data_IF_410635704259
#
_entry.id   IF_410635704259
#
_cell.length_a   1.000
_cell.length_b   1.000
_cell.length_c   1.000
_cell.angle_alpha   90.00
_cell.angle_beta   90.00
_cell.angle_gamma   90.00
#
_symmetry.space_group_name_H-M   'P 1'
#
loop_
_entity.id
_entity.type
_entity.pdbx_description
1 polymer ?
#
# COMPACT_ATOMS: atom_id res chain seq x y z
N UNK A 1 -30.28 24.63 -4.42
CA UNK A 1 -30.57 22.78 -4.76
C UNK A 1 -30.44 22.35 -3.20
N UNK A 2 -30.33 23.08 -2.40
CA UNK A 2 -30.63 22.90 -1.07
C UNK A 2 -32.08 23.24 0.12
N UNK A 3 -32.48 23.75 -1.00
CA UNK A 3 -34.13 23.59 -0.39
C UNK A 3 -35.05 22.99 -0.57
N UNK A 4 -35.44 22.03 -1.42
CA UNK A 4 -36.39 21.40 -1.85
C UNK A 4 -36.04 20.36 -0.13
N UNK A 5 -34.58 19.71 0.15
CA UNK A 5 -34.78 18.40 1.19
C UNK A 5 -35.23 19.56 2.13
N UNK A 6 -35.52 20.30 2.37
CA UNK A 6 -35.66 21.12 3.66
C UNK A 6 -37.13 21.19 3.64
N UNK A 7 -37.91 21.53 2.01
CA UNK A 7 -40.06 21.23 2.24
C UNK A 7 -40.07 20.00 2.36
N UNK A 8 -38.89 19.06 2.29
CA UNK A 8 -39.21 17.65 2.57
C UNK A 8 -39.25 17.41 3.94
N UNK A 9 -38.47 17.45 4.55
CA UNK A 9 -38.06 17.66 6.11
C UNK A 9 -39.61 18.02 7.21
N UNK A 10 -39.53 19.79 6.20
CA UNK A 10 -41.17 20.19 6.94
C UNK A 10 -42.31 19.82 6.80
N UNK A 11 -42.74 18.91 5.15
CA UNK A 11 -43.56 18.25 5.01
C UNK A 11 -43.56 16.42 6.37
N UNK A 12 -42.34 16.26 6.37
CA UNK A 12 -42.22 15.33 7.59
C UNK A 12 -42.56 15.73 8.78
N UNK A 13 -42.28 16.68 9.10
CA UNK A 13 -42.58 16.91 10.64
C UNK A 13 -44.10 17.28 10.75
N UNK A 14 -44.52 17.90 9.62
CA UNK A 14 -46.11 18.16 9.91
C UNK A 14 -46.82 16.72 9.95
N UNK A 15 -46.52 15.59 8.80
CA UNK A 15 -47.24 14.26 9.06
C UNK A 15 -47.33 13.74 10.19
N UNK A 16 -45.97 14.58 10.84
CA UNK A 16 -46.12 13.65 12.61
C UNK A 16 -47.37 14.58 13.47
N UNK A 17 -47.68 15.44 13.29
CA UNK A 17 -48.10 16.17 14.07
C UNK A 17 -49.62 15.94 14.10
N UNK A 18 -50.51 15.07 13.08
CA UNK A 18 -51.84 14.89 13.33
C UNK A 18 -51.96 13.59 13.67
N UNK A 19 -53.00 14.00 14.94
CA UNK A 19 -53.45 12.72 15.47
C UNK A 19 -54.42 11.93 14.90
N UNK A 20 -53.97 10.69 14.22
CA UNK A 20 -55.62 9.39 14.50
C UNK A 20 -55.31 8.76 12.89
N UNK A 21 -54.14 7.41 13.47
CA UNK A 21 -53.89 5.99 13.10
C UNK A 21 -52.98 5.78 13.31
N UNK A 22 -53.26 4.57 14.61
CA UNK A 22 -51.59 3.90 15.32
C UNK A 22 -50.88 2.92 14.07
N UNK A 23 -51.76 2.86 12.49
CA UNK A 23 -50.83 2.15 11.84
C UNK A 23 -50.10 3.07 10.54
N UNK A 24 -50.00 4.13 10.73
CA UNK A 24 -49.27 4.71 9.50
C UNK A 24 -48.02 5.34 10.44
N UNK A 25 -47.56 5.09 11.19
CA UNK A 25 -46.30 5.21 12.07
C UNK A 25 -45.26 4.18 12.18
N UNK A 26 -46.62 2.97 12.31
CA UNK A 26 -45.63 1.71 12.19
C UNK A 26 -45.55 0.83 10.58
N UNK A 27 -46.03 1.76 9.77
CA UNK A 27 -45.65 1.44 8.47
C UNK A 27 -44.29 2.26 8.43
N UNK A 28 -44.46 3.60 8.25
CA UNK A 28 -43.38 4.47 7.94
C UNK A 28 -41.77 4.14 8.81
N UNK A 29 -41.93 3.42 10.10
CA UNK A 29 -40.74 2.95 10.80
C UNK A 29 -40.53 1.86 10.14
N UNK A 30 -41.08 1.14 9.65
CA UNK A 30 -40.20 -0.18 9.04
C UNK A 30 -40.01 -0.16 7.73
N UNK A 31 -40.87 0.77 6.36
CA UNK A 31 -40.21 1.10 5.88
C UNK A 31 -38.89 1.71 5.74
N UNK A 32 -38.24 3.13 6.66
CA UNK A 32 -36.97 3.59 7.09
C UNK A 32 -36.12 2.34 7.45
N UNK A 33 -36.32 1.30 8.05
CA UNK A 33 -35.82 0.72 8.84
C UNK A 33 -35.38 -0.32 7.62
N UNK A 34 -36.12 -0.73 7.06
CA UNK A 34 -35.63 -2.01 6.12
C UNK A 34 -34.81 -1.09 4.59
N UNK A 35 -35.01 0.38 4.59
CA UNK A 35 -34.03 1.43 3.41
C UNK A 35 -32.29 1.14 4.09
N UNK A 36 -32.89 1.52 5.30
CA UNK A 36 -31.64 1.43 5.80
C UNK A 36 -30.50 0.11 6.12
N UNK A 37 -31.48 -0.87 6.38
CA UNK A 37 -30.74 -2.29 6.17
C UNK A 37 -30.64 -2.52 4.31
N UNK A 38 -31.13 -2.39 3.61
CA UNK A 38 -31.07 -2.34 2.13
C UNK A 38 -29.77 -1.66 2.19
N UNK A 39 -29.49 -0.40 2.08
CA UNK A 39 -28.17 0.76 2.31
C UNK A 39 -26.99 -0.14 2.77
N UNK A 40 -27.20 -0.27 4.02
CA UNK A 40 -26.08 -1.39 4.59
C UNK A 40 -25.62 -2.58 3.99
N UNK A 41 -26.75 -3.63 3.24
CA UNK A 41 -26.03 -4.32 2.51
C UNK A 41 -25.58 -4.02 1.48
N UNK A 42 -26.52 -3.20 0.87
CA UNK A 42 -25.59 -2.92 -0.56
C UNK A 42 -24.24 -2.18 -0.60
N UNK A 43 -23.99 -1.34 0.89
CA UNK A 43 -22.49 -0.98 0.82
C UNK A 43 -21.77 -2.24 1.18
N UNK A 44 -22.39 -3.28 1.70
CA UNK A 44 -21.28 -4.62 2.18
C UNK A 44 -20.82 -5.88 0.92
N UNK A 45 -21.93 -5.18 -0.05
CA UNK A 45 -22.29 -6.15 -1.23
C UNK A 45 -21.46 -5.70 -2.57
N UNK A 46 -20.70 -4.28 -2.28
CA UNK A 46 -20.45 -3.19 -3.63
C UNK A 46 -19.07 -4.29 -3.55
N UNK A 47 -18.12 -4.13 -4.79
CA UNK A 47 -17.06 -4.86 -5.06
C UNK A 47 -15.79 -3.66 -4.53
N UNK A 48 -15.42 -4.12 -3.78
CA UNK A 48 -14.34 -3.21 -2.75
C UNK A 48 -12.89 -3.13 -3.95
N UNK A 49 -13.25 -2.79 -4.96
CA UNK A 49 -12.37 -2.59 -6.45
C UNK A 49 -12.16 -0.94 -6.41
N UNK A 50 -13.74 -0.21 -5.94
CA UNK A 50 -13.81 1.15 -5.93
C UNK A 50 -13.73 2.22 -4.92
N UNK A 51 -13.21 1.32 -3.73
CA UNK A 51 -13.15 2.17 -2.60
C UNK A 51 -11.46 3.21 -2.41
N UNK A 52 -10.45 2.39 -2.94
CA UNK A 52 -9.13 3.18 -3.06
C UNK A 52 -9.16 4.16 -4.33
N UNK A 53 -10.21 4.69 -5.40
CA UNK A 53 -10.12 5.17 -6.39
C UNK A 53 -11.30 6.74 -5.63
N UNK A 54 -12.12 6.57 -5.06
CA UNK A 54 -13.28 7.35 -4.20
C UNK A 54 -11.85 7.93 -3.07
N UNK A 55 -11.24 7.85 -2.65
CA UNK A 55 -10.29 8.13 -1.52
C UNK A 55 -8.94 8.91 -2.14
N UNK A 56 -8.46 8.40 -3.02
CA UNK A 56 -7.52 8.79 -3.99
C UNK A 56 -7.51 9.84 -5.39
N UNK A 57 -9.30 9.80 -5.50
CA UNK A 57 -9.96 10.91 -6.40
C UNK A 57 -9.90 11.99 -5.51
N UNK A 58 -10.80 11.72 -4.34
CA UNK A 58 -10.71 12.93 -3.13
C UNK A 58 -9.26 13.20 -3.13
N UNK A 59 -8.86 12.98 -2.47
CA UNK A 59 -7.45 13.64 -2.33
C UNK A 59 -6.08 14.17 -3.81
N UNK A 60 -7.10 13.60 -4.78
CA UNK A 60 -6.24 14.10 -6.40
C UNK A 60 -7.20 15.58 -6.79
N UNK A 61 -8.77 15.67 -5.73
CA UNK A 61 -8.84 16.85 -5.97
C UNK A 61 -8.57 17.76 -5.13
N UNK A 62 -8.15 17.18 -4.24
CA UNK A 62 -7.95 17.89 -3.31
C UNK A 62 -6.13 18.59 -3.13
N UNK A 63 -5.19 17.47 -3.72
CA UNK A 63 -4.35 18.48 -4.23
C UNK A 63 -4.10 19.24 -5.38
N UNK A 64 -5.27 18.71 -6.40
CA UNK A 64 -5.71 20.31 -7.54
C UNK A 64 -5.53 21.57 -6.76
N UNK A 65 -6.98 21.38 -5.63
CA UNK A 65 -7.39 22.57 -5.04
C UNK A 65 -6.42 23.45 -4.52
N UNK A 66 -5.33 22.65 -3.39
CA UNK A 66 -4.20 23.25 -3.01
C UNK A 66 -3.03 23.74 -4.17
N UNK A 67 -2.99 23.14 -5.29
CA UNK A 67 -2.10 23.93 -6.43
C UNK A 67 -0.53 23.09 -6.41
N UNK A 68 -0.56 22.12 -5.62
CA UNK A 68 0.43 21.47 -4.97
C UNK A 68 1.62 20.30 -6.22
N UNK A 69 2.76 21.32 -6.60
CA UNK A 69 2.79 20.28 -7.73
C UNK A 69 3.18 19.00 -7.20
N UNK A 70 2.91 18.57 -8.10
CA UNK A 70 3.14 16.88 -8.07
C UNK A 70 5.13 16.19 -7.90
N UNK A 71 5.40 15.52 -7.10
CA UNK A 71 6.62 15.36 -6.49
C UNK A 71 6.77 14.37 -7.35
N UNK A 72 8.10 14.64 -8.43
CA UNK A 72 8.81 13.57 -8.83
C UNK A 72 9.62 12.39 -7.70
N UNK A 73 8.90 11.18 -7.68
CA UNK A 73 9.43 9.81 -7.14
C UNK A 73 11.16 10.47 -7.18
N UNK A 74 11.55 10.81 -8.39
CA UNK A 74 13.43 10.66 -8.94
C UNK A 74 13.60 11.88 -7.81
N UNK A 75 13.12 12.87 -7.66
CA UNK A 75 13.31 14.09 -6.62
C UNK A 75 13.63 13.70 -4.79
N UNK A 76 12.76 13.17 -4.53
CA UNK A 76 12.88 12.70 -3.15
C UNK A 76 13.99 11.36 -3.24
N UNK A 77 14.07 10.74 -4.11
CA UNK A 77 14.96 9.76 -4.09
C UNK A 77 16.29 10.12 -4.40
N UNK A 78 16.64 11.44 -4.64
CA UNK A 78 17.74 12.24 -5.18
C UNK A 78 18.68 12.91 -3.74
N UNK A 79 17.24 13.09 -2.97
CA UNK A 79 17.82 14.09 -1.72
C UNK A 79 18.00 12.99 -0.83
N UNK A 80 18.12 11.87 -1.05
CA UNK A 80 18.23 10.79 0.02
C UNK A 80 19.53 10.15 -0.07
N UNK A 81 20.52 11.17 -0.81
CA UNK A 81 22.25 10.94 -0.88
C UNK A 81 22.90 10.00 -0.03
N UNK A 82 22.38 10.23 1.54
CA UNK A 82 23.11 9.43 2.79
C UNK A 82 23.36 8.35 2.35
N UNK A 83 21.53 7.44 1.73
CA UNK A 83 21.67 5.75 1.07
C UNK A 83 22.21 5.15 -0.04
N UNK A 84 22.74 6.24 -0.47
CA UNK A 84 23.30 5.88 -1.81
C UNK A 84 24.20 4.58 -1.99
N UNK A 85 24.94 4.34 -0.82
CA UNK A 85 26.30 3.29 -0.82
C UNK A 85 25.17 2.22 -0.25
N UNK A 86 25.13 2.24 0.78
CA UNK A 86 24.02 0.96 1.56
C UNK A 86 22.85 0.67 0.19
N UNK A 87 22.47 1.40 -0.74
CA UNK A 87 21.26 0.69 -1.48
C UNK A 87 22.23 0.34 -2.80
N UNK A 88 23.39 0.69 -3.33
CA UNK A 88 24.54 0.25 -3.98
C UNK A 88 24.64 -1.54 -3.86
N UNK A 89 25.06 -1.42 -2.70
CA UNK A 89 25.30 -2.57 -1.97
C UNK A 89 23.85 -3.80 -2.13
N UNK A 90 23.17 -3.42 -1.53
CA UNK A 90 21.37 -4.02 -1.60
C UNK A 90 21.60 -4.39 -3.09
N UNK A 91 21.34 -3.64 -3.99
CA UNK A 91 21.36 -3.88 -5.75
C UNK A 91 22.14 -4.78 -6.01
N UNK A 92 23.47 -4.77 -5.73
CA UNK A 92 24.47 -5.90 -6.35
C UNK A 92 23.58 -7.11 -5.42
N UNK A 93 23.66 -7.03 -4.26
CA UNK A 93 23.16 -9.17 -3.67
C UNK A 93 22.27 -9.02 -4.06
N UNK A 94 20.97 -8.54 -4.64
CA UNK A 94 19.76 -8.39 -5.62
C UNK A 94 19.68 -8.90 -6.64
N UNK A 95 21.03 -8.37 -7.65
CA UNK A 95 21.00 -8.72 -8.55
C UNK A 95 21.94 -10.23 -8.85
N UNK A 96 23.01 -10.27 -7.99
CA UNK A 96 23.35 -11.79 -7.66
C UNK A 96 22.68 -13.14 -7.42
N UNK A 97 21.02 -12.63 -6.51
CA UNK A 97 20.19 -13.58 -6.21
C UNK A 97 19.36 -13.95 -7.26
N UNK A 98 18.97 -12.59 -8.25
CA UNK A 98 18.00 -12.89 -9.36
C UNK A 98 18.75 -13.92 -10.63
N UNK A 99 19.98 -13.46 -10.34
CA UNK A 99 20.96 -14.48 -11.29
C UNK A 99 20.50 -15.95 -11.07
N UNK A 100 20.51 -16.72 -9.69
CA UNK A 100 20.56 -17.70 -9.34
C UNK A 100 19.34 -18.65 -9.81
N UNK A 101 18.59 -17.82 -10.13
CA UNK A 101 17.17 -18.30 -10.93
C UNK A 101 17.28 -18.60 -12.18
N UNK A 102 17.98 -17.95 -13.32
CA UNK A 102 17.97 -19.20 -14.06
C UNK A 102 20.02 -20.28 -14.07
N UNK A 103 20.66 -19.78 -13.26
CA UNK A 103 21.48 -20.38 -13.03
C UNK A 103 20.56 -22.19 -12.32
N UNK A 104 20.10 -22.19 -11.66
CA UNK A 104 19.33 -23.32 -11.31
C UNK A 104 18.91 -24.00 -12.62
N UNK A 105 18.13 -23.18 -12.94
CA UNK A 105 17.38 -23.73 -14.53
C UNK A 105 18.56 -24.53 -15.10
N UNK A 106 19.43 -23.79 -15.45
CA UNK A 106 20.84 -24.52 -16.26
C UNK A 106 21.11 -25.47 -15.76
N UNK A 107 21.75 -25.74 -14.54
CA UNK A 107 21.87 -27.12 -13.21
C UNK A 107 20.66 -28.55 -13.77
N UNK A 108 19.12 -28.19 -13.52
CA UNK A 108 18.52 -28.80 -13.50
C UNK A 108 18.47 -29.26 -15.37
N UNK A 109 18.89 -28.82 -16.28
CA UNK A 109 19.09 -29.09 -18.00
C UNK A 109 19.99 -29.95 -17.83
N UNK A 110 21.42 -29.64 -17.00
CA UNK A 110 22.46 -31.02 -17.11
C UNK A 110 21.96 -31.83 -16.51
N UNK A 111 21.53 -32.20 -15.63
CA UNK A 111 21.19 -33.05 -14.43
C UNK A 111 20.16 -34.21 -15.37
N UNK A 112 18.91 -33.47 -16.10
CA UNK A 112 18.27 -33.65 -16.97
C UNK A 112 19.11 -35.00 -17.85
N UNK A 113 19.97 -34.74 -18.50
CA UNK A 113 21.38 -34.78 -19.55
C UNK A 113 21.70 -36.04 -19.14
N UNK A 114 22.15 -35.92 -17.63
CA UNK A 114 23.10 -37.06 -16.86
C UNK A 114 21.92 -38.16 -16.76
N UNK A 115 20.19 -38.06 -16.28
CA UNK A 115 19.62 -39.29 -16.53
C UNK A 115 19.47 -39.70 -17.72
N UNK A 116 19.47 -39.37 -18.76
CA UNK A 116 19.19 -39.80 -20.39
C UNK A 116 20.26 -40.40 -20.78
N UNK A 117 21.65 -40.63 -19.98
CA UNK A 117 22.84 -41.46 -20.90
C UNK A 117 22.94 -41.96 -19.82
N UNK A 118 22.33 -42.68 -18.35
CA UNK A 118 22.71 -43.58 -17.25
C UNK A 118 22.23 -45.09 -17.36
N UNK A 119 23.19 -45.57 -18.29
CA UNK A 119 23.58 -46.85 -18.43
C UNK A 119 24.48 -47.69 -17.60
N UNK A 120 25.53 -46.35 -16.90
CA UNK A 120 26.57 -46.69 -16.09
C UNK A 120 26.35 -46.63 -14.31
N UNK A 121 26.95 -47.36 -13.33
CA UNK A 121 26.19 -46.99 -12.21
C UNK A 121 27.40 -45.94 -11.74
N UNK A 122 27.02 -44.56 -12.02
CA UNK A 122 27.06 -43.58 -11.88
C UNK A 122 26.92 -42.72 -10.49
N UNK A 123 26.63 -43.33 -9.11
CA UNK A 123 25.86 -43.04 -8.03
C UNK A 123 27.21 -41.76 -7.09
N UNK A 124 28.28 -42.36 -7.72
CA UNK A 124 29.55 -41.32 -6.92
C UNK A 124 29.47 -40.14 -7.70
N UNK A 125 28.69 -39.89 -8.79
CA UNK A 125 28.68 -38.86 -10.10
C UNK A 125 27.26 -38.00 -9.53
N UNK A 126 26.59 -38.12 -9.24
CA UNK A 126 25.02 -37.85 -8.77
C UNK A 126 25.29 -37.33 -7.11
N UNK A 127 26.03 -37.83 -6.44
CA UNK A 127 26.60 -37.61 -5.01
C UNK A 127 27.31 -36.06 -5.20
N UNK A 128 27.78 -35.97 -6.17
CA UNK A 128 28.63 -34.77 -6.08
C UNK A 128 27.97 -33.72 -6.70
N UNK A 129 26.90 -34.16 -7.91
CA UNK A 129 25.87 -32.97 -8.28
C UNK A 129 24.58 -32.74 -7.05
N UNK A 130 24.59 -33.56 -6.02
CA UNK A 130 23.75 -33.33 -5.31
C UNK A 130 24.47 -32.55 -3.96
N UNK A 131 25.86 -31.95 -3.70
CA UNK A 131 26.76 -31.73 -2.64
C UNK A 131 26.66 -30.50 -3.62
N UNK A 132 26.77 -30.03 -4.69
CA UNK A 132 26.79 -28.91 -5.94
C UNK A 132 25.52 -27.98 -5.36
N UNK A 133 24.36 -28.77 -5.01
CA UNK A 133 22.68 -28.10 -5.26
C UNK A 133 22.55 -27.73 -4.44
N UNK A 134 23.30 -28.68 -3.06
CA UNK A 134 23.51 -28.04 -1.70
C UNK A 134 23.94 -26.75 -1.35
N UNK A 135 25.30 -26.94 -1.63
CA UNK A 135 25.98 -25.76 -1.86
C UNK A 135 25.55 -24.48 -2.61
N UNK A 136 25.04 -24.80 -3.65
CA UNK A 136 24.14 -23.14 -3.79
C UNK A 136 23.00 -22.86 -3.06
N UNK A 137 22.17 -23.75 -2.59
CA UNK A 137 20.99 -24.02 -1.91
C UNK A 137 21.79 -22.98 -0.34
N UNK A 138 22.78 -22.97 -0.18
CA UNK A 138 23.34 -22.31 1.37
C UNK A 138 23.78 -21.26 0.53
N UNK A 139 24.10 -20.72 -0.20
CA UNK A 139 24.58 -19.52 -0.58
C UNK A 139 23.37 -18.43 -1.25
N UNK A 140 22.30 -18.88 -1.59
CA UNK A 140 21.42 -18.73 -2.00
C UNK A 140 20.45 -17.98 -0.82
N UNK A 141 20.61 -19.17 0.18
CA UNK A 141 20.02 -18.72 1.40
C UNK A 141 20.50 -17.62 2.36
N UNK A 142 21.88 -17.46 2.47
CA UNK A 142 22.65 -16.11 2.61
C UNK A 142 22.16 -14.91 2.08
N UNK A 143 22.51 -14.88 0.72
CA UNK A 143 22.22 -14.00 -0.09
C UNK A 143 21.17 -13.44 0.30
N UNK A 144 20.34 -14.12 0.60
CA UNK A 144 18.21 -13.81 0.53
C UNK A 144 18.50 -13.02 1.86
N UNK A 145 18.86 -13.66 2.70
CA UNK A 145 18.94 -13.03 3.82
C UNK A 145 19.44 -11.64 4.46
N UNK A 146 20.70 -11.40 3.35
CA UNK A 146 20.71 -10.49 3.59
C UNK A 146 20.11 -9.31 2.83
N UNK A 147 19.36 -10.02 1.43
CA UNK A 147 18.95 -8.70 0.62
C UNK A 147 17.66 -8.59 1.49
N UNK A 148 16.72 -9.05 1.98
CA UNK A 148 15.90 -8.80 2.68
C UNK A 148 16.17 -8.09 3.96
N UNK A 149 17.43 -8.49 4.94
CA UNK A 149 17.60 -7.28 6.43
C UNK A 149 18.11 -6.51 5.05
N UNK A 150 18.94 -6.06 4.32
CA UNK A 150 19.33 -4.71 3.82
C UNK A 150 18.03 -4.06 3.45
N UNK A 151 17.13 -4.52 2.88
CA UNK A 151 15.94 -3.35 2.22
C UNK A 151 15.29 -2.98 3.28
N UNK A 152 15.06 -4.07 4.52
CA UNK A 152 14.38 -3.76 5.59
C UNK A 152 14.89 -2.28 6.41
N UNK A 153 16.34 -2.69 6.64
CA UNK A 153 16.91 -1.17 7.00
C UNK A 153 17.04 -0.10 6.23
N UNK A 154 16.73 0.28 4.57
CA UNK A 154 17.02 0.88 4.06
C UNK A 154 15.81 1.89 4.13
N UNK A 155 14.33 0.68 4.35
CA UNK A 155 13.18 1.21 4.27
C UNK A 155 12.78 1.94 5.66
N UNK A 156 12.71 1.32 6.87
CA UNK A 156 12.88 2.02 7.79
C UNK A 156 13.69 3.26 7.99
N UNK A 157 15.01 3.70 7.56
CA UNK A 157 15.77 4.51 7.27
C UNK A 157 15.07 5.70 6.49
N UNK A 158 14.84 5.34 5.15
CA UNK A 158 13.79 5.80 4.52
C UNK A 158 13.14 6.66 4.94
N UNK A 159 11.83 5.38 5.14
CA UNK A 159 10.73 6.40 5.85
C UNK A 159 10.94 7.05 7.16
N UNK A 160 11.71 7.00 8.10
CA UNK A 160 11.93 7.83 9.28
C UNK A 160 12.69 9.16 8.67
N UNK A 161 13.44 9.30 7.79
CA UNK A 161 13.92 10.57 7.13
C UNK A 161 13.02 11.44 6.86
N UNK A 162 11.86 10.75 5.64
CA UNK A 162 10.90 11.18 5.19
C UNK A 162 9.89 12.18 6.44
N UNK A 163 9.32 11.13 7.27
CA UNK A 163 8.75 11.48 8.68
C UNK A 163 9.04 13.02 9.31
N UNK A 164 11.02 12.69 9.17
CA UNK A 164 11.21 13.93 9.81
C UNK A 164 11.19 15.29 8.98
N UNK A 165 11.11 14.94 7.60
CA UNK A 165 11.46 16.31 6.99
C UNK A 165 10.21 16.95 6.70
N UNK A 166 9.22 15.99 6.41
CA UNK A 166 7.70 16.49 6.37
C UNK A 166 6.85 17.17 7.40
N UNK A 167 7.54 16.40 8.83
CA UNK A 167 7.47 17.41 9.94
C UNK A 167 7.94 18.53 9.98
N UNK A 168 9.29 18.28 10.14
CA UNK A 168 9.97 20.12 9.71
C UNK A 168 9.34 20.92 8.94
N UNK A 169 8.98 20.23 7.68
CA UNK A 169 8.01 21.36 6.94
C UNK A 169 7.09 21.68 7.02
N UNK A 170 6.16 21.45 7.77
CA UNK A 170 4.79 21.28 8.69
C UNK A 170 5.17 22.55 9.76
N UNK A 171 6.51 22.53 10.41
CA UNK A 171 6.74 23.58 11.79
C UNK A 171 6.86 24.86 11.17
N UNK A 172 7.75 24.70 9.67
CA UNK A 172 8.36 26.25 9.50
C UNK A 172 7.22 26.78 8.67
N UNK A 173 6.30 26.74 8.57
CA UNK A 173 4.96 27.09 7.39
C UNK A 173 4.60 28.34 8.54
N UNK A 174 3.94 29.20 7.79
CA UNK A 174 3.45 30.15 8.17
C UNK A 174 2.09 30.25 8.65
N UNK A 175 1.94 31.29 10.20
CA UNK A 175 0.56 30.87 10.63
C UNK A 175 -0.83 31.24 9.82
N UNK A 176 -0.85 31.74 8.97
CA UNK A 176 -1.82 32.00 7.53
C UNK A 176 -2.05 30.45 6.90
N UNK A 177 -0.80 29.47 7.01
CA UNK A 177 -1.18 28.50 6.23
C UNK A 177 -2.22 27.26 7.22
N UNK A 178 -1.95 27.96 8.41
CA UNK A 178 -3.11 27.11 9.22
C UNK A 178 -4.20 27.57 9.91
N UNK A 179 -4.37 28.36 9.11
CA UNK A 179 -6.18 29.20 8.67
C UNK A 179 -6.85 28.39 7.78
N UNK A 180 -6.37 28.42 6.88
CA UNK A 180 -7.06 27.30 6.23
C UNK A 180 -7.55 26.33 6.38
N UNK A 181 -9.13 26.05 6.07
CA UNK A 181 -9.69 24.82 6.76
C UNK A 181 -9.44 23.69 6.35
N UNK A 182 -8.66 23.23 5.25
CA UNK A 182 -7.81 22.38 4.12
C UNK A 182 -6.66 21.96 4.92
N UNK A 183 -5.79 22.47 5.94
CA UNK A 183 -4.56 22.97 6.58
C UNK A 183 -4.66 22.30 7.98
N UNK A 184 -5.58 22.04 8.60
CA UNK A 184 -6.21 21.90 10.08
C UNK A 184 -4.85 20.92 10.46
N UNK A 185 -4.20 20.94 11.65
CA UNK A 185 -3.76 20.16 12.10
C UNK A 185 -3.66 18.44 12.23
N UNK A 186 -4.71 18.56 12.47
CA UNK A 186 -5.54 17.06 12.70
C UNK A 186 -5.28 16.40 11.40
N UNK A 187 -5.61 16.63 10.33
CA UNK A 187 -5.38 16.53 8.67
C UNK A 187 -4.18 16.44 7.98
N UNK A 188 -3.20 17.48 8.31
CA UNK A 188 -1.84 17.47 8.21
C UNK A 188 -1.45 16.06 8.77
N UNK A 189 -1.62 16.16 9.91
CA UNK A 189 -0.74 14.71 11.09
C UNK A 189 -1.49 13.51 10.48
N UNK A 190 -2.56 12.97 10.09
CA UNK A 190 -3.38 12.19 9.84
C UNK A 190 -2.67 12.12 7.76
N UNK A 191 -2.51 13.42 7.37
CA UNK A 191 -1.56 12.91 5.83
C UNK A 191 -0.20 12.42 5.80
N UNK A 192 0.25 12.43 7.21
CA UNK A 192 2.09 12.40 7.45
C UNK A 192 1.57 10.66 7.51
N UNK A 193 1.02 11.01 8.66
CA UNK A 193 0.61 9.28 9.14
C UNK A 193 0.39 8.08 7.78
N UNK A 194 -0.12 8.40 6.82
CA UNK A 194 -0.72 7.77 5.83
C UNK A 194 0.42 7.34 4.36
N UNK A 195 1.00 8.81 4.30
CA UNK A 195 1.98 8.92 3.14
C UNK A 195 3.13 8.17 4.07
N UNK A 196 4.05 8.06 4.82
CA UNK A 196 5.24 7.79 5.26
C UNK A 196 5.15 6.12 5.12
N UNK A 197 3.98 5.94 5.46
CA UNK A 197 3.89 3.95 5.77
C UNK A 197 3.62 3.81 4.19
N UNK A 198 2.91 4.46 3.49
CA UNK A 198 2.79 4.25 1.74
C UNK A 198 3.70 3.85 1.51
N UNK A 199 4.58 5.10 1.40
CA UNK A 199 5.88 5.05 0.93
C UNK A 199 6.78 3.55 1.34
N UNK A 200 6.53 3.45 2.28
CA UNK A 200 7.38 1.76 3.25
C UNK A 200 6.71 0.88 2.38
N UNK A 201 5.59 0.86 2.13
CA UNK A 201 4.77 -0.65 1.66
C UNK A 201 5.75 -0.80 0.18
N UNK A 202 5.26 0.28 -0.53
CA UNK A 202 6.18 0.18 -2.06
C UNK A 202 7.55 -0.42 -2.34
N UNK A 203 8.02 -0.19 -0.50
CA UNK A 203 9.44 -0.68 -1.06
C UNK A 203 9.93 -1.70 -0.31
N UNK A 204 8.61 -2.31 0.31
CA UNK A 204 8.88 -3.43 1.51
C UNK A 204 7.88 -4.75 0.43
N UNK A 205 8.55 -5.65 0.58
CA UNK A 205 7.72 -6.61 -0.78
C UNK A 205 7.06 -7.62 0.87
N UNK A 206 7.06 -7.14 1.88
CA UNK A 206 6.62 -7.86 2.79
C UNK A 206 5.22 -8.00 3.02
#
# INVERSE_FOLDING_TARGET
>A
MGDDKKEDAENIVDDMLSPDEPNAALTVASKTVRESIRESFLRDFLPSDHLGDAQTEAYDIEIEKIGAKKARLGQIFLDARELWPLLGVAFAICCFNALSMPLNAFIYGHAFRMFENGRKDNVGEAFVFFLFFLGLGVVSMVAAFFTTYLFGKIGEKLTMSMRVRAFRSIIYQDGSYFDNPAHTPGKLITRLATDAPNVKAAMDTR
#
